data_IF_522068068435
#
_entry.id   IF_522068068435
#
_cell.length_a   1.000
_cell.length_b   1.000
_cell.length_c   1.000
_cell.angle_alpha   90.00
_cell.angle_beta   90.00
_cell.angle_gamma   90.00
#
_symmetry.space_group_name_H-M   'P 1'
#
loop_
_entity.id
_entity.type
_entity.pdbx_description
1 polymer ?
#
# COMPACT_ATOMS: atom_id res chain seq x y z
N UNK A 1 1.70 -4.88 -12.31
CA UNK A 1 1.66 -6.26 -11.93
C UNK A 1 0.24 -6.78 -10.99
N UNK A 2 -0.30 -7.40 -11.23
CA UNK A 2 -2.00 -7.31 -10.59
C UNK A 2 -1.33 -7.63 -9.36
N UNK A 3 -2.19 -6.33 -8.33
CA UNK A 3 -1.74 -6.68 -6.78
C UNK A 3 -3.76 -6.10 -6.49
N UNK A 4 -4.07 -7.34 -6.07
CA UNK A 4 -5.47 -7.95 -5.57
C UNK A 4 -5.86 -7.57 -4.02
N UNK A 5 -7.28 -6.73 -4.26
CA UNK A 5 -7.35 -6.32 -2.31
C UNK A 5 -7.74 -7.85 -1.53
N UNK A 6 -6.75 -7.84 -0.37
CA UNK A 6 -6.31 -8.65 0.24
C UNK A 6 -5.17 -9.14 0.16
N UNK A 7 -4.41 -8.91 -1.09
CA UNK A 7 -3.11 -9.89 -1.08
C UNK A 7 -1.94 -8.78 0.24
N UNK A 8 -1.25 -9.28 0.71
CA UNK A 8 0.06 -8.87 1.89
C UNK A 8 1.39 -8.27 0.62
N UNK A 9 1.62 -7.16 1.05
CA UNK A 9 2.38 -6.39 0.19
C UNK A 9 3.82 -5.76 0.92
N UNK A 10 5.05 -6.15 0.43
CA UNK A 10 6.16 -5.46 1.22
C UNK A 10 6.00 -4.07 0.25
N UNK A 11 6.35 -2.74 0.61
CA UNK A 11 6.37 -1.72 0.22
C UNK A 11 7.90 -0.86 1.09
N UNK A 12 8.36 0.00 1.13
CA UNK A 12 9.18 0.97 0.83
C UNK A 12 8.21 2.11 1.92
N UNK A 13 8.35 2.65 3.48
CA UNK A 13 8.32 3.65 3.65
C UNK A 13 8.29 4.57 3.57
N UNK A 14 9.37 5.13 2.98
CA UNK A 14 9.99 6.47 2.52
C UNK A 14 8.85 7.57 1.38
N UNK A 15 8.21 6.73 1.00
CA UNK A 15 7.08 7.52 0.21
C UNK A 15 5.55 7.55 0.43
N UNK A 16 5.25 7.14 1.74
CA UNK A 16 3.63 6.74 1.78
C UNK A 16 3.33 8.01 1.93
N UNK A 17 1.62 8.18 1.88
CA UNK A 17 1.02 9.21 2.35
C UNK A 17 -0.17 9.31 3.34
N UNK A 18 -0.07 9.15 4.48
CA UNK A 18 -1.67 8.78 5.27
C UNK A 18 -2.71 9.90 4.93
N UNK A 19 -3.58 9.79 4.80
CA UNK A 19 -5.50 9.79 4.73
C UNK A 19 -6.16 9.28 5.21
N UNK A 20 -6.53 10.53 5.98
CA UNK A 20 -7.92 9.41 7.10
C UNK A 20 -9.14 10.04 6.20
N UNK A 21 -10.21 9.21 6.29
CA UNK A 21 -11.08 9.67 5.60
C UNK A 21 -12.60 8.85 5.99
N UNK A 22 -13.31 9.90 6.59
CA UNK A 22 -14.73 8.64 7.43
C UNK A 22 -14.12 8.06 8.75
N UNK A 23 -13.26 8.32 9.12
CA UNK A 23 -12.30 8.45 10.48
C UNK A 23 -11.76 6.71 10.33
N UNK A 24 -11.53 5.88 8.85
CA UNK A 24 -10.82 5.09 8.70
C UNK A 24 -9.35 5.64 7.83
N UNK A 25 -8.38 5.60 8.61
CA UNK A 25 -7.01 5.90 8.18
C UNK A 25 -6.57 4.58 6.84
N UNK A 26 -6.10 5.50 6.27
CA UNK A 26 -6.00 4.79 4.74
C UNK A 26 -4.37 5.42 4.59
N UNK A 27 -3.42 4.34 4.17
CA UNK A 27 -2.00 4.47 3.28
C UNK A 27 -2.12 4.05 2.04
N UNK A 28 -2.03 5.78 1.52
CA UNK A 28 -1.28 5.70 0.06
C UNK A 28 0.04 5.50 -0.47
N UNK A 29 0.03 4.32 -1.27
CA UNK A 29 1.52 4.33 -1.67
C UNK A 29 1.29 4.03 -3.09
N UNK A 30 2.45 4.47 -4.30
CA UNK A 30 2.61 3.91 -6.25
C UNK A 30 2.68 2.81 -6.04
N UNK A 31 2.07 2.08 -6.68
CA UNK A 31 2.75 0.70 -7.71
C UNK A 31 3.95 0.50 -7.63
N UNK A 32 4.77 1.96 -8.19
CA UNK A 32 5.91 1.35 -7.89
C UNK A 32 6.73 1.27 -6.91
N UNK A 33 6.33 1.49 -5.44
CA UNK A 33 6.85 1.50 -4.41
C UNK A 33 6.85 -0.13 -3.90
N UNK A 34 5.85 -0.93 -4.19
CA UNK A 34 5.69 -2.24 -3.81
C UNK A 34 7.15 -3.24 -4.28
N UNK A 35 7.47 -4.03 -3.40
CA UNK A 35 8.75 -4.29 -3.44
C UNK A 35 8.17 -5.83 -4.03
N UNK A 36 7.51 -6.70 -3.17
CA UNK A 36 7.50 -8.08 -3.11
C UNK A 36 5.58 -8.05 -2.95
N UNK A 37 5.19 -8.95 -3.34
CA UNK A 37 3.46 -9.45 -2.65
C UNK A 37 4.29 -11.23 -1.74
N UNK A 38 3.43 -11.24 -0.97
CA UNK A 38 3.50 -12.33 0.12
C UNK A 38 2.32 -12.84 -0.41
N UNK A 39 2.54 -14.44 -0.71
CA UNK A 39 1.55 -15.35 -0.71
C UNK A 39 1.20 -16.19 0.27
#
# INVERSE_FOLDING_TARGET
KDIKVGDKIVFKEYSTTELKVNDVEYLVLKEEDVLATIA
#
